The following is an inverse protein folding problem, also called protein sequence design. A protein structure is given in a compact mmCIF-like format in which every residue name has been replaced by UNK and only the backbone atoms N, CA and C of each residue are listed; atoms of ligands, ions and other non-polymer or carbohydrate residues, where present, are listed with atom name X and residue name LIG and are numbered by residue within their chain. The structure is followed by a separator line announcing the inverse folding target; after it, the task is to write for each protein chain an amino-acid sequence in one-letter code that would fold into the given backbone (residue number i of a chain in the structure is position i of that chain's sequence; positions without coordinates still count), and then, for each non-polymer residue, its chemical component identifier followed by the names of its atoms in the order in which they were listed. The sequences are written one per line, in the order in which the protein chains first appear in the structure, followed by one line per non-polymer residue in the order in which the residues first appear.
data_IF_454517436347
#
_entry.id   IF_454517436347
#
_cell.length_a   1.000
_cell.length_b   1.000
_cell.length_c   1.000
_cell.angle_alpha   90.00
_cell.angle_beta   90.00
_cell.angle_gamma   90.00
#
_symmetry.space_group_name_H-M   'P 1'
#
loop_
_entity.id
_entity.type
_entity.pdbx_description
1 polymer ?
#
# COMPACT_ATOMS: atom_id res chain seq x y z
N UNK A 1 17.01 57.09 5.87
CA UNK A 1 16.57 55.91 6.95
C UNK A 1 15.98 55.12 5.80
N UNK A 2 16.80 54.51 4.72
CA UNK A 2 17.50 53.53 4.31
C UNK A 2 16.30 52.01 4.65
N UNK A 3 15.46 51.75 4.30
CA UNK A 3 14.82 50.44 4.04
C UNK A 3 14.68 49.57 2.92
N UNK A 4 15.86 48.75 2.73
CA UNK A 4 16.34 47.98 1.69
C UNK A 4 15.62 46.93 1.41
N UNK A 5 15.57 46.35 -0.33
CA UNK A 5 14.35 45.73 -1.00
C UNK A 5 14.99 44.25 -0.76
N UNK A 6 14.24 43.36 -1.11
CA UNK A 6 14.35 42.25 -1.52
C UNK A 6 13.55 41.79 -2.70
N UNK A 7 14.47 41.80 -3.68
CA UNK A 7 14.21 41.31 -5.11
C UNK A 7 13.23 40.24 -5.83
N UNK A 8 12.43 40.31 -6.29
CA UNK A 8 11.84 39.38 -6.90
C UNK A 8 13.08 38.36 -7.67
N UNK A 9 13.18 37.03 -7.84
CA UNK A 9 13.47 36.47 -9.03
C UNK A 9 12.73 35.05 -9.00
N UNK A 10 11.76 35.57 -10.53
CA UNK A 10 11.48 34.16 -11.19
C UNK A 10 12.35 33.62 -11.91
N UNK A 11 12.24 32.01 -11.65
CA UNK A 11 13.24 31.37 -12.40
C UNK A 11 12.71 30.25 -13.09
N UNK A 12 12.07 30.26 -14.21
CA UNK A 12 10.98 29.29 -15.23
C UNK A 12 11.21 28.09 -15.13
N UNK A 13 10.66 26.49 -15.37
CA UNK A 13 10.27 25.85 -16.61
C UNK A 13 11.57 24.47 -16.31
N UNK A 14 11.63 23.41 -15.38
CA UNK A 14 11.66 22.23 -16.55
C UNK A 14 10.88 21.26 -16.15
N UNK A 15 9.89 21.20 -16.94
CA UNK A 15 9.12 19.80 -17.39
C UNK A 15 9.51 18.59 -17.96
N UNK A 16 10.02 17.77 -17.13
CA UNK A 16 10.51 16.82 -17.92
C UNK A 16 9.61 15.10 -17.36
N UNK A 17 9.05 14.44 -18.04
CA UNK A 17 8.46 13.56 -18.12
C UNK A 17 9.06 12.22 -17.36
N UNK A 18 8.57 11.51 -16.50
CA UNK A 18 8.69 9.58 -16.33
C UNK A 18 8.83 9.27 -17.71
N UNK A 19 9.60 7.89 -17.90
CA UNK A 19 9.57 6.39 -17.87
C UNK A 19 10.44 6.02 -17.46
N UNK A 20 9.74 5.26 -16.54
CA UNK A 20 10.83 4.18 -16.14
C UNK A 20 10.25 2.71 -16.86
N UNK A 21 10.72 2.16 -17.97
CA UNK A 21 10.56 0.79 -18.50
C UNK A 21 11.43 -0.30 -18.25
N UNK A 22 11.16 -1.24 -17.52
CA UNK A 22 12.12 -2.25 -17.52
C UNK A 22 12.20 -3.72 -18.95
N UNK A 23 12.94 -3.50 -19.57
CA UNK A 23 13.00 -4.51 -20.31
C UNK A 23 13.96 -5.71 -20.26
N UNK A 24 13.02 -7.12 -19.40
CA UNK A 24 13.41 -8.31 -19.28
C UNK A 24 14.09 -8.83 -20.09
N UNK A 25 15.40 -8.59 -20.46
CA UNK A 25 16.37 -9.77 -21.68
C UNK A 25 16.12 -11.54 -21.09
N UNK A 26 15.40 -12.09 -21.86
CA UNK A 26 15.98 -13.47 -21.27
C UNK A 26 17.03 -13.94 -22.03
N UNK A 27 17.52 -14.94 -20.92
CA UNK A 27 19.06 -16.16 -21.42
C UNK A 27 17.90 -16.95 -22.25
N UNK A 28 18.74 -17.50 -23.53
CA UNK A 28 18.90 -18.50 -23.97
C UNK A 28 20.11 -19.09 -24.70
N UNK A 29 20.71 -19.73 -24.26
CA UNK A 29 21.84 -20.96 -25.07
C UNK A 29 21.09 -21.60 -25.42
N UNK A 30 22.15 -22.05 -26.98
CA UNK A 30 21.81 -23.33 -27.48
C UNK A 30 21.08 -23.44 -28.56
N UNK A 31 20.93 -23.83 -29.77
CA UNK A 31 21.41 -25.06 -30.34
C UNK A 31 22.15 -25.03 -31.86
N UNK A 32 23.25 -26.14 -31.60
CA UNK A 32 24.48 -25.78 -33.26
C UNK A 32 23.59 -27.46 -33.88
N UNK A 33 23.14 -27.27 -35.32
CA UNK A 33 22.15 -28.48 -35.95
C UNK A 33 23.07 -29.43 -35.61
N UNK A 34 23.06 -31.22 -36.19
CA UNK A 34 23.30 -32.20 -36.79
C UNK A 34 22.46 -33.13 -37.79
N UNK A 35 22.10 -33.41 -38.65
CA UNK A 35 22.47 -34.61 -39.63
C UNK A 35 20.75 -35.84 -38.87
N UNK A 36 20.13 -35.52 -40.15
CA UNK A 36 19.61 -36.63 -40.98
C UNK A 36 19.71 -38.16 -40.75
N UNK A 37 18.94 -38.56 -41.67
CA UNK A 37 18.05 -39.37 -42.91
C UNK A 37 17.02 -40.15 -42.88
N UNK A 38 15.62 -40.10 -43.51
CA UNK A 38 15.04 -40.96 -44.27
C UNK A 38 14.26 -42.01 -43.94
N UNK A 39 13.45 -42.56 -44.72
CA UNK A 39 12.53 -43.90 -44.57
C UNK A 39 11.46 -43.67 -43.63
N UNK A 40 9.98 -44.34 -44.56
CA UNK A 40 9.26 -44.51 -45.38
C UNK A 40 8.25 -45.01 -44.88
N UNK A 41 7.16 -44.65 -46.09
CA UNK A 41 5.84 -45.61 -46.20
C UNK A 41 4.93 -45.49 -45.20
N UNK A 42 3.59 -44.38 -45.59
CA UNK A 42 2.20 -45.30 -45.63
C UNK A 42 0.80 -45.27 -44.74
N UNK A 43 0.12 -44.39 -45.05
CA UNK A 43 -1.72 -44.51 -45.29
C UNK A 43 -2.12 -44.33 -44.07
N UNK A 44 -3.62 -44.18 -44.29
CA UNK A 44 -4.89 -44.45 -43.80
C UNK A 44 -5.12 -44.24 -42.43
N UNK A 45 -6.21 -43.50 -42.17
CA UNK A 45 -7.59 -43.34 -42.16
C UNK A 45 -8.02 -41.53 -41.70
N UNK A 46 -9.07 -41.20 -42.54
CA UNK A 46 -10.10 -39.95 -41.75
C UNK A 46 -10.61 -40.46 -40.42
N UNK A 47 -10.88 -39.79 -39.60
CA UNK A 47 -12.29 -38.84 -39.16
C UNK A 47 -12.31 -37.39 -38.82
N UNK A 48 -13.72 -37.09 -39.77
CA UNK A 48 -14.16 -35.93 -39.05
C UNK A 48 -14.78 -35.30 -37.68
N UNK A 49 -15.10 -34.42 -38.14
CA UNK A 49 -15.11 -33.41 -37.01
C UNK A 49 -16.35 -33.93 -35.56
N UNK A 50 -15.68 -33.79 -34.38
CA UNK A 50 -16.66 -33.52 -33.39
C UNK A 50 -16.92 -32.15 -32.72
N UNK A 51 -17.60 -31.32 -32.99
CA UNK A 51 -17.88 -30.26 -32.56
C UNK A 51 -17.86 -30.43 -31.06
N UNK A 52 -16.81 -30.30 -30.02
CA UNK A 52 -16.77 -29.97 -28.82
C UNK A 52 -17.29 -28.25 -28.47
N UNK A 53 -18.43 -28.17 -28.00
CA UNK A 53 -18.61 -27.09 -27.55
C UNK A 53 -17.85 -26.58 -26.23
N UNK A 54 -17.01 -25.85 -26.73
CA UNK A 54 -16.80 -24.87 -25.22
C UNK A 54 -17.47 -24.14 -24.24
N UNK A 55 -17.65 -25.45 -23.90
CA UNK A 55 -18.68 -24.35 -22.32
C UNK A 55 -17.75 -23.38 -21.79
N UNK A 56 -18.58 -21.93 -21.48
CA UNK A 56 -17.78 -20.96 -20.72
C UNK A 56 -17.69 -21.66 -19.60
N UNK A 57 -16.35 -22.14 -19.23
CA UNK A 57 -15.97 -22.15 -17.74
C UNK A 57 -15.91 -20.71 -17.43
N UNK A 58 -16.86 -20.17 -16.58
CA UNK A 58 -16.33 -18.78 -16.62
C UNK A 58 -17.33 -18.75 -14.96
N UNK A 59 -17.02 -19.23 -13.88
CA UNK A 59 -17.62 -19.54 -12.90
C UNK A 59 -16.65 -19.84 -11.68
N UNK A 60 -15.58 -20.68 -11.59
CA UNK A 60 -15.06 -21.18 -10.36
C UNK A 60 -13.80 -20.74 -10.04
N UNK A 61 -12.74 -20.60 -10.85
CA UNK A 61 -11.82 -20.15 -10.54
C UNK A 61 -11.65 -18.47 -10.02
N UNK A 62 -12.67 -17.82 -9.61
CA UNK A 62 -13.04 -16.56 -9.41
C UNK A 62 -12.84 -16.61 -8.07
N UNK A 63 -13.49 -17.52 -7.11
CA UNK A 63 -13.90 -17.46 -5.36
C UNK A 63 -12.67 -17.71 -4.93
N UNK A 64 -10.87 -17.56 -5.20
CA UNK A 64 -9.81 -18.23 -4.66
C UNK A 64 -8.76 -17.23 -4.62
N UNK A 65 -9.25 -16.01 -5.58
CA UNK A 65 -8.20 -15.08 -5.77
C UNK A 65 -8.42 -14.11 -4.46
N UNK A 66 -7.85 -13.45 -3.92
CA UNK A 66 -8.28 -12.65 -2.68
C UNK A 66 -8.73 -11.71 -3.09
N UNK A 67 -9.66 -10.84 -2.93
CA UNK A 67 -10.03 -9.66 -3.35
C UNK A 67 -9.11 -8.76 -4.11
N UNK A 68 -8.98 -8.73 -5.69
CA UNK A 68 -7.86 -7.71 -6.20
C UNK A 68 -7.42 -6.29 -5.76
N UNK A 69 -6.44 -6.17 -5.17
CA UNK A 69 -6.38 -4.17 -5.04
C UNK A 69 -6.84 -3.38 -5.40
N UNK A 70 -7.74 -3.10 -5.28
CA UNK A 70 -9.03 -1.84 -5.81
C UNK A 70 -8.72 -0.31 -5.22
N UNK A 71 -7.72 0.89 -5.84
CA UNK A 71 -7.28 1.52 -5.35
C UNK A 71 -8.05 3.09 -5.72
N UNK A 72 -8.59 3.62 -5.03
CA UNK A 72 -9.50 4.40 -4.81
C UNK A 72 -9.10 5.41 -4.19
N UNK A 73 -10.05 7.10 -5.07
CA UNK A 73 -9.75 7.92 -4.31
C UNK A 73 -10.82 8.32 -3.59
N UNK A 74 -10.68 8.20 -2.00
CA UNK A 74 -11.75 8.87 -1.06
C UNK A 74 -11.41 10.24 -0.85
N UNK A 75 -12.80 10.88 -0.41
CA UNK A 75 -12.93 12.22 0.29
C UNK A 75 -12.89 11.50 1.68
N UNK A 76 -11.82 12.26 2.46
CA UNK A 76 -11.75 11.85 4.36
C UNK A 76 -12.38 12.93 4.89
N UNK A 77 -11.31 14.49 4.15
CA UNK A 77 -11.93 15.46 5.09
C UNK A 77 -11.62 16.83 4.55
N UNK A 78 -12.59 17.80 4.80
CA UNK A 78 -12.83 19.08 4.39
C UNK A 78 -11.58 20.06 4.79
N UNK A 79 -10.99 20.79 3.82
CA UNK A 79 -9.77 21.27 4.06
C UNK A 79 -9.76 22.60 4.84
N UNK A 80 -10.64 22.71 5.54
CA UNK A 80 -11.24 23.78 6.48
C UNK A 80 -11.05 23.14 7.94
N UNK A 81 -11.36 21.86 7.86
CA UNK A 81 -11.52 21.32 9.50
C UNK A 81 -10.00 20.78 9.81
N UNK A 82 -9.24 21.40 9.07
CA UNK A 82 -7.47 20.97 10.19
C UNK A 82 -6.83 21.56 9.92
N UNK A 83 -6.29 22.54 10.70
CA UNK A 83 -5.45 23.26 11.22
C UNK A 83 -4.22 23.27 10.77
N UNK A 84 -3.01 24.18 10.92
CA UNK A 84 -1.57 23.89 10.71
C UNK A 84 -0.90 22.79 12.15
N UNK A 85 -0.61 21.66 12.07
CA UNK A 85 0.32 21.12 13.35
C UNK A 85 -0.99 19.98 13.77
N UNK A 86 -2.20 20.40 13.22
CA UNK A 86 -3.29 19.35 13.86
C UNK A 86 -3.30 17.99 13.11
N UNK A 87 -3.69 16.81 13.74
CA UNK A 87 -3.75 15.89 13.68
C UNK A 87 -5.45 15.76 13.94
N UNK A 88 -5.84 14.93 12.60
CA UNK A 88 -7.47 14.06 12.32
C UNK A 88 -7.28 12.71 12.26
N UNK A 89 -7.69 11.97 12.97
CA UNK A 89 -8.54 10.60 12.87
C UNK A 89 -9.33 10.53 11.67
N UNK A 90 -9.39 9.62 10.83
CA UNK A 90 -10.44 9.31 10.27
C UNK A 90 -10.70 7.86 9.82
N UNK A 91 -11.92 7.28 9.73
CA UNK A 91 -11.97 5.62 9.33
C UNK A 91 -12.49 6.16 8.07
N UNK A 92 -11.76 4.95 7.23
CA UNK A 92 -12.72 4.90 5.72
C UNK A 92 -12.25 3.38 4.98
N UNK A 93 -13.37 2.57 4.74
CA UNK A 93 -13.15 1.42 4.14
C UNK A 93 -12.16 0.37 4.67
N UNK A 94 -12.32 0.21 5.92
CA UNK A 94 -11.88 -0.88 7.46
C UNK A 94 -10.49 -0.16 7.45
N UNK A 95 -10.12 0.90 6.94
CA UNK A 95 -8.77 1.42 7.43
C UNK A 95 -8.58 2.55 8.39
N UNK A 96 -7.89 2.44 9.39
CA UNK A 96 -7.72 3.85 10.37
C UNK A 96 -7.04 4.59 9.96
N UNK A 97 -6.86 5.57 9.41
CA UNK A 97 -6.30 6.66 8.78
C UNK A 97 -5.99 7.85 10.10
N UNK A 98 -5.02 8.83 9.65
CA UNK A 98 -4.40 9.99 10.38
C UNK A 98 -4.14 11.05 9.13
N UNK A 99 -5.16 11.91 9.18
CA UNK A 99 -4.67 13.44 8.26
C UNK A 99 -3.62 13.52 9.10
N UNK A 100 -2.90 14.38 8.69
CA UNK A 100 -1.83 15.10 9.50
C UNK A 100 -0.95 16.04 8.88
N UNK A 101 -1.15 17.51 9.23
CA UNK A 101 -0.99 19.14 8.97
C UNK A 101 0.30 18.92 9.54
N UNK A 102 1.06 19.46 8.87
CA UNK A 102 2.49 19.77 9.19
C UNK A 102 2.91 21.50 9.74
N UNK A 103 3.77 21.60 10.29
CA UNK A 103 3.83 23.36 10.84
C UNK A 103 3.83 24.28 9.65
N UNK A 104 4.41 23.69 8.89
CA UNK A 104 4.02 24.79 7.55
C UNK A 104 2.57 24.55 6.70
N UNK A 105 2.05 23.88 6.95
CA UNK A 105 -0.04 23.88 6.63
C UNK A 105 0.28 22.30 5.53
N UNK A 106 1.26 21.67 4.66
CA UNK A 106 1.96 20.79 4.21
C UNK A 106 0.98 19.37 4.69
N UNK A 107 -0.21 18.63 3.95
CA UNK A 107 -1.07 17.97 4.40
C UNK A 107 -0.10 16.50 3.63
N UNK A 108 -0.81 15.39 5.15
CA UNK A 108 -0.28 14.04 5.21
C UNK A 108 -1.17 13.02 5.38
N UNK A 109 -0.95 11.65 5.22
CA UNK A 109 -2.12 10.62 5.51
C UNK A 109 -1.48 9.28 5.79
N UNK A 110 -1.11 8.88 7.13
CA UNK A 110 -0.42 8.05 7.53
C UNK A 110 -1.79 6.52 8.46
N UNK A 111 -1.06 5.65 8.67
CA UNK A 111 -2.41 5.18 9.21
C UNK A 111 -2.07 4.91 10.67
N UNK A 112 -3.11 5.96 11.57
CA UNK A 112 -3.22 5.91 13.16
C UNK A 112 -3.17 4.66 13.71
N UNK A 113 -1.50 3.88 13.40
CA UNK A 113 -1.64 2.59 14.35
C UNK A 113 0.08 2.70 14.17
N UNK A 114 0.45 2.90 15.69
CA UNK A 114 1.80 2.74 16.00
C UNK A 114 2.48 1.24 15.60
N UNK A 115 3.22 1.54 14.55
CA UNK A 115 4.17 -0.18 13.91
C UNK A 115 4.60 -1.04 15.58
N UNK A 116 4.98 -0.41 16.28
CA UNK A 116 5.34 -0.50 18.01
C UNK A 116 4.59 -1.67 18.91
N UNK A 117 3.53 -1.23 19.05
CA UNK A 117 2.41 -1.61 20.12
C UNK A 117 0.38 -1.39 19.37
N UNK A 118 0.57 -1.16 18.12
CA UNK A 118 -0.69 -0.55 17.74
C UNK A 118 -1.39 0.05 18.33
N UNK A 119 -0.82 1.35 18.97
CA UNK A 119 -1.50 2.03 19.82
C UNK A 119 -1.77 3.26 18.61
N UNK A 120 -2.75 4.37 18.86
CA UNK A 120 -3.51 5.19 17.88
C UNK A 120 -2.46 6.39 17.94
N UNK A 121 -1.99 6.93 16.88
CA UNK A 121 -0.56 8.18 16.81
C UNK A 121 -1.89 9.40 16.83
N UNK A 122 -2.93 9.64 16.94
CA UNK A 122 -3.84 10.52 17.22
C UNK A 122 -3.27 11.77 18.09
N UNK A 123 -2.81 10.95 19.26
CA UNK A 123 -2.31 11.61 20.61
C UNK A 123 -1.06 11.80 20.88
N UNK A 124 -0.56 11.82 19.44
CA UNK A 124 0.85 12.25 19.47
C UNK A 124 0.94 13.44 19.19
N UNK A 125 2.07 13.91 18.70
CA UNK A 125 2.62 15.08 18.51
C UNK A 125 3.41 15.53 16.91
N UNK A 126 2.96 16.80 16.60
CA UNK A 126 3.75 16.90 15.24
C UNK A 126 4.60 17.67 15.14
N UNK A 127 5.62 17.79 14.64
CA UNK A 127 6.96 19.28 14.68
C UNK A 127 8.12 18.66 13.55
N UNK A 128 8.28 19.61 12.75
CA UNK A 128 9.44 19.79 11.79
C UNK A 128 9.32 18.23 10.92
N UNK A 129 8.25 18.37 10.51
CA UNK A 129 7.96 17.43 9.26
C UNK A 129 8.01 15.25 10.17
N UNK A 130 7.85 15.87 11.14
CA UNK A 130 7.73 14.08 12.13
C UNK A 130 6.44 14.36 13.24
N UNK A 131 6.03 12.89 12.88
CA UNK A 131 4.68 12.44 14.05
C UNK A 131 5.93 11.77 15.38
N UNK A 132 5.49 11.89 16.78
CA UNK A 132 6.33 11.27 17.70
C UNK A 132 5.00 10.73 18.10
N UNK A 133 4.76 9.53 18.62
CA UNK A 133 4.42 8.51 19.10
C UNK A 133 4.34 9.03 20.43
N UNK A 134 2.69 9.29 21.35
CA UNK A 134 2.79 9.98 22.76
C UNK A 134 3.81 8.31 23.71
N UNK A 135 3.45 7.47 23.51
CA UNK A 135 3.68 6.26 24.58
C UNK A 135 5.48 5.86 24.80
N UNK A 136 5.78 5.54 23.35
CA UNK A 136 7.20 5.33 23.25
C UNK A 136 8.52 6.73 23.03
N UNK A 137 7.48 7.39 22.52
CA UNK A 137 8.22 9.01 21.94
C UNK A 137 9.52 8.67 20.62
N UNK A 138 8.86 7.02 19.42
CA UNK A 138 9.71 7.07 18.22
C UNK A 138 8.86 8.20 17.58
N UNK A 139 9.96 9.12 16.54
CA UNK A 139 9.45 9.64 15.33
C UNK A 139 9.45 8.88 14.19
N UNK A 140 8.17 9.59 13.67
CA UNK A 140 7.94 8.64 12.09
C UNK A 140 7.88 10.10 11.48
N UNK A 141 8.74 10.15 9.95
CA UNK A 141 8.53 10.93 8.79
C UNK A 141 7.08 11.08 8.27
N UNK A 142 6.58 12.16 8.27
CA UNK A 142 5.02 12.22 7.74
C UNK A 142 5.09 12.35 6.89
N UNK A 143 6.31 12.25 5.75
CA UNK A 143 6.49 12.04 3.97
C UNK A 143 6.63 10.49 3.42
N UNK A 144 7.60 9.98 4.38
CA UNK A 144 7.64 8.07 4.02
C UNK A 144 7.51 7.68 4.84
N UNK A 145 6.71 7.95 6.03
CA UNK A 145 6.07 6.62 6.78
C UNK A 145 7.66 5.94 7.87
N UNK A 146 8.92 6.49 7.45
CA UNK A 146 10.18 5.55 7.79
C UNK A 146 10.42 6.30 9.65
N UNK A 147 10.96 5.70 10.45
CA UNK A 147 11.70 5.73 11.43
C UNK A 147 12.61 6.73 11.65
N UNK A 148 12.62 8.11 12.17
CA UNK A 148 13.92 9.05 12.03
C UNK A 148 14.64 9.25 13.49
N UNK A 149 15.42 8.63 14.01
CA UNK A 149 16.05 8.64 15.33
C UNK A 149 15.98 7.64 15.88
N UNK A 150 15.64 7.42 17.13
CA UNK A 150 16.04 6.65 18.16
C UNK A 150 14.23 5.51 17.73
N UNK A 151 14.88 4.39 17.83
CA UNK A 151 13.75 3.65 18.00
C UNK A 151 13.11 3.16 19.70
N UNK A 152 12.19 3.39 20.29
CA UNK A 152 11.52 3.52 21.42
C UNK A 152 12.26 3.93 22.79
N UNK A 153 12.95 5.31 22.45
CA UNK A 153 13.76 6.26 23.42
C UNK A 153 12.87 5.92 24.88
N UNK A 154 11.95 5.54 24.87
CA UNK A 154 10.90 6.44 26.69
C UNK A 154 10.72 4.52 26.57
N UNK A 155 10.41 4.48 28.04
CA UNK A 155 11.41 4.75 29.16
C UNK A 155 13.03 4.81 28.98
N UNK A 156 13.33 6.05 29.95
CA UNK A 156 14.24 5.96 29.44
C UNK A 156 15.37 4.38 29.90
N UNK A 157 15.97 4.25 29.52
CA UNK A 157 16.92 2.96 29.41
C UNK A 157 16.44 2.07 29.75
N UNK A 158 15.24 1.77 29.61
CA UNK A 158 14.30 0.39 29.50
C UNK A 158 13.54 0.23 28.38
N UNK A 159 13.93 1.13 27.48
CA UNK A 159 13.01 1.51 26.27
C UNK A 159 13.81 0.74 25.49
N UNK A 160 15.07 1.53 24.94
CA UNK A 160 15.82 0.70 24.01
C UNK A 160 16.61 -0.04 24.01
N UNK A 161 16.84 -0.76 25.68
CA UNK A 161 17.22 -2.30 26.08
C UNK A 161 16.49 -3.57 25.78
N UNK A 162 15.36 -3.29 26.46
CA UNK A 162 14.05 -4.53 26.16
C UNK A 162 13.23 -4.17 25.51
N UNK A 163 12.43 -3.14 25.08
CA UNK A 163 11.58 -2.60 23.80
C UNK A 163 12.17 -2.99 22.51
N UNK A 164 12.75 -2.20 22.74
CA UNK A 164 13.38 -1.87 20.85
C UNK A 164 14.18 -2.85 20.56
N UNK A 165 15.02 -3.77 21.64
CA UNK A 165 15.18 -5.13 21.01
C UNK A 165 14.22 -6.41 20.60
N UNK A 166 12.95 -6.33 21.28
CA UNK A 166 12.22 -6.89 20.65
C UNK A 166 11.13 -7.13 19.81
N UNK A 167 10.95 -5.84 19.37
CA UNK A 167 9.93 -5.80 18.05
C UNK A 167 11.46 -5.08 16.73
N UNK A 168 11.82 -5.42 16.10
CA UNK A 168 12.46 -4.20 14.59
C UNK A 168 11.61 -3.33 14.76
N UNK A 169 12.25 -2.06 14.09
CA UNK A 169 12.22 -0.68 13.74
C UNK A 169 11.23 -1.00 12.47
N UNK A 170 10.18 -1.10 12.62
CA UNK A 170 8.75 -1.16 11.38
C UNK A 170 8.62 0.40 11.16
N UNK A 171 8.15 0.88 9.50
CA UNK A 171 7.86 1.90 9.34
C UNK A 171 6.35 2.24 9.21
N UNK A 172 5.58 3.38 9.50
CA UNK A 172 4.39 3.73 9.67
C UNK A 172 4.03 3.64 7.95
N UNK A 173 2.75 2.69 7.55
CA UNK A 173 2.09 2.67 6.19
C UNK A 173 1.86 4.36 6.00
N UNK A 174 2.26 5.07 4.98
CA UNK A 174 1.84 6.25 4.29
C UNK A 174 0.89 5.86 3.05
N UNK A 175 -0.15 7.07 2.90
CA UNK A 175 -0.96 7.17 2.06
C UNK A 175 -0.73 8.59 1.09
N UNK A 176 -0.81 7.90 0.12
CA UNK A 176 -1.43 9.35 -1.21
C UNK A 176 -2.34 10.14 -1.17
N UNK A 177 -1.94 11.55 -0.55
CA UNK A 177 -2.83 12.15 -0.63
C UNK A 177 -3.29 13.18 -1.81
N UNK A 178 -3.96 14.26 -1.90
CA UNK A 178 -4.61 14.88 -2.87
C UNK A 178 -5.97 15.86 -2.56
N UNK A 179 -5.56 17.33 -2.69
CA UNK A 179 -6.40 18.03 -2.50
C UNK A 179 -7.20 18.41 -3.61
N UNK A 180 -9.17 18.10 -3.97
CA UNK A 180 -9.46 18.16 -4.90
C UNK A 180 -10.86 19.21 -4.30
N UNK A 181 -10.60 20.66 -4.70
CA UNK A 181 -11.75 21.80 -4.58
C UNK A 181 -11.18 21.73 -2.97
N UNK A 182 -12.00 21.85 -2.20
CA UNK A 182 -12.36 22.09 -0.90
C UNK A 182 -12.15 20.77 0.18
N UNK A 183 -12.02 19.71 -0.68
CA UNK A 183 -11.75 18.18 -0.07
C UNK A 183 -10.37 18.24 -0.18
N UNK A 184 -10.06 17.23 0.86
CA UNK A 184 -8.61 16.26 1.24
C UNK A 184 -9.10 14.66 0.73
N UNK A 185 -8.41 14.58 -0.60
CA UNK A 185 -8.82 12.77 -0.81
C UNK A 185 -7.53 11.99 -0.67
N UNK A 186 -8.07 10.72 0.38
CA UNK A 186 -6.49 9.89 0.30
C UNK A 186 -6.69 8.55 -0.75
N UNK A 187 -6.00 8.08 -1.39
CA UNK A 187 -5.68 6.87 -2.38
C UNK A 187 -5.60 5.83 -1.42
N UNK A 188 -6.92 4.98 -0.97
CA UNK A 188 -6.99 3.80 -0.49
C UNK A 188 -7.62 2.61 -1.36
N UNK A 189 -6.94 1.53 -0.47
CA UNK A 189 -7.56 0.04 -0.78
C UNK A 189 -9.03 -0.40 -0.79
N UNK A 190 -9.77 0.07 -1.92
CA UNK A 190 -11.76 -0.47 -1.19
C UNK A 190 -11.57 -1.83 -0.90
N UNK A 191 -10.74 -2.80 -1.59
CA UNK A 191 -11.13 -3.95 -1.30
C UNK A 191 -10.26 -4.46 -0.03
N UNK A 192 -9.24 -3.28 0.59
CA UNK A 192 -8.41 -3.40 1.87
C UNK A 192 -8.93 -4.45 2.46
N UNK A 193 -10.36 -4.32 3.55
CA UNK A 193 -10.73 -5.07 4.42
C UNK A 193 -11.40 -6.20 4.04
N UNK A 194 -11.79 -6.33 2.96
CA UNK A 194 -11.98 -7.88 2.27
C UNK A 194 -11.22 -8.63 2.10
N UNK A 195 -9.58 -8.34 1.18
CA UNK A 195 -8.30 -8.71 1.72
C UNK A 195 -7.83 -9.55 3.15
N UNK A 196 -8.25 -8.22 3.89
CA UNK A 196 -7.64 -9.15 5.12
C UNK A 196 -8.91 -9.90 5.88
N UNK A 197 -10.35 -9.89 5.65
CA UNK A 197 -11.24 -10.95 6.43
C UNK A 197 -10.82 -12.11 5.60
N UNK A 198 -10.65 -12.24 4.31
CA UNK A 198 -10.61 -13.70 3.30
C UNK A 198 -9.95 -14.90 3.77
N UNK A 199 -8.64 -14.71 5.25
CA UNK A 199 -8.10 -15.67 5.54
C UNK A 199 -8.42 -15.74 7.21
N UNK A 200 -9.57 -14.93 7.15
CA UNK A 200 -9.73 -15.17 8.48
C UNK A 200 -11.29 -16.10 8.57
N UNK A 201 -12.07 -15.86 7.58
CA UNK A 201 -13.26 -17.12 7.45
C UNK A 201 -12.97 -18.34 6.66
N UNK A 202 -11.59 -18.70 5.96
CA UNK A 202 -10.78 -19.44 5.72
C UNK A 202 -11.15 -21.07 6.49
N UNK A 203 -11.13 -20.87 7.88
CA UNK A 203 -11.08 -21.96 9.03
C UNK A 203 -12.08 -22.36 9.68
N UNK A 204 -12.98 -21.27 9.74
CA UNK A 204 -14.22 -21.52 10.62
C UNK A 204 -15.29 -22.19 10.30
N UNK A 205 -15.58 -22.63 9.32
CA UNK A 205 -16.78 -23.27 8.72
C UNK A 205 -16.29 -24.41 8.03
N UNK A 206 -16.34 -25.50 8.64
CA UNK A 206 -17.25 -26.58 8.67
C UNK A 206 -16.54 -27.95 9.78
N UNK A 207 -17.32 -28.93 10.47
CA UNK A 207 -16.50 -29.89 10.40
C UNK A 207 -16.12 -30.91 9.77
N UNK A 208 -15.55 -30.41 8.39
CA UNK A 208 -15.22 -31.17 7.03
C UNK A 208 -14.40 -30.70 6.93
N UNK A 209 -13.35 -29.13 7.34
CA UNK A 209 -12.30 -28.63 6.35
C UNK A 209 -13.15 -27.63 5.08
N UNK A 210 -14.51 -27.56 4.76
CA UNK A 210 -14.27 -26.91 3.30
C UNK A 210 -15.55 -26.02 3.54
N UNK A 211 -15.07 -24.50 3.50
CA UNK A 211 -15.41 -23.63 2.93
C UNK A 211 -16.64 -23.13 2.19
N UNK A 212 -17.52 -24.43 1.62
CA UNK A 212 -18.85 -24.18 1.04
C UNK A 212 -20.01 -23.85 1.86
N UNK A 213 -20.27 -22.84 2.90
CA UNK A 213 -20.90 -22.75 2.87
C UNK A 213 -22.68 -22.69 2.90
N UNK A 214 -23.16 -24.35 2.87
CA UNK A 214 -24.31 -24.61 2.88
C UNK A 214 -24.30 -25.28 4.02
N UNK A 215 -25.87 -25.04 4.78
CA UNK A 215 -26.11 -25.49 5.86
C UNK A 215 -27.26 -26.17 5.36
N UNK A 216 -27.02 -27.54 5.65
CA UNK A 216 -28.08 -29.00 5.70
C UNK A 216 -29.07 -28.47 6.93
#
# INVERSE_FOLDING_TARGET
MLGYGRAASDTWLLRVSVDMSPCVGHHRRNLLLLTQPSLFFSAVAKAGPSAARATRASSALNMMAGARAKMEWVTVLKTSNIGKGELVPVETDGMNLLIAADTNGAIYCLANVCPHLGTPLDQGTVANGVIVCPLHKTAFSLKSGEVVGDWCPFPPILGPMVLGKLEPAKNVATFPVRSSGSNIQVQVNKNARAEFESGYWAGILDAQGKATGDYY
#
